data_IF_945454857833
#
_entry.id   IF_945454857833
#
_cell.length_a   1.000
_cell.length_b   1.000
_cell.length_c   1.000
_cell.angle_alpha   90.00
_cell.angle_beta   90.00
_cell.angle_gamma   90.00
#
_symmetry.space_group_name_H-M   'P 1'
#
loop_
_entity.id
_entity.type
_entity.pdbx_description
1 polymer ?
#
# COMPACT_ATOMS: atom_id res chain seq x y z
N UNK A 1 -11.24 -7.94 -23.24
CA UNK A 1 -11.57 -7.95 -21.67
C UNK A 1 -10.64 -7.65 -20.77
N UNK A 2 -9.93 -8.72 -20.79
CA UNK A 2 -8.65 -8.98 -19.87
C UNK A 2 -7.33 -7.71 -20.03
N UNK A 3 -7.19 -7.20 -21.61
CA UNK A 3 -5.68 -5.87 -21.46
C UNK A 3 -6.98 -4.18 -21.12
N UNK A 4 -8.47 -4.66 -21.02
CA UNK A 4 -8.44 -3.31 -19.63
C UNK A 4 -8.76 -3.27 -18.73
N UNK A 5 -8.94 -4.52 -18.12
CA UNK A 5 -8.67 -4.62 -16.83
C UNK A 5 -7.35 -4.36 -16.40
N UNK A 6 -6.26 -4.40 -16.99
CA UNK A 6 -4.50 -5.00 -16.91
C UNK A 6 -4.74 -3.71 -16.74
N UNK A 7 -5.01 -2.16 -17.93
CA UNK A 7 -4.70 -0.96 -17.89
C UNK A 7 -5.52 -0.16 -16.69
N UNK A 8 -6.40 -0.53 -16.70
CA UNK A 8 -6.90 0.02 -15.44
C UNK A 8 -6.12 -0.16 -14.14
N UNK A 9 -5.77 -1.36 -14.02
CA UNK A 9 -4.81 -1.98 -12.50
C UNK A 9 -3.38 -0.88 -12.61
N UNK A 10 -3.25 -0.68 -13.93
CA UNK A 10 -1.66 -0.15 -14.29
C UNK A 10 -2.18 1.06 -14.14
N UNK A 11 -3.19 2.10 -14.30
CA UNK A 11 -3.62 3.20 -13.69
C UNK A 11 -3.89 3.64 -12.44
N UNK A 12 -4.11 2.65 -11.90
CA UNK A 12 -4.45 2.79 -10.47
C UNK A 12 -3.11 2.91 -9.76
N UNK A 13 -2.45 1.56 -10.28
CA UNK A 13 -0.95 1.11 -9.24
C UNK A 13 0.02 2.78 -9.81
N UNK A 14 -0.05 3.02 -11.02
CA UNK A 14 0.71 4.12 -10.54
C UNK A 14 0.27 5.81 -10.25
N UNK A 15 -1.49 5.61 -10.22
CA UNK A 15 -1.42 6.52 -9.29
C UNK A 15 -0.83 6.49 -7.69
N UNK A 16 -1.44 5.63 -7.33
CA UNK A 16 -0.59 5.05 -6.05
C UNK A 16 0.65 5.23 -5.82
N UNK A 17 1.59 4.81 -6.56
CA UNK A 17 2.93 5.23 -6.60
C UNK A 17 3.42 6.81 -6.79
N UNK A 18 2.14 7.47 -6.99
CA UNK A 18 2.69 8.96 -7.48
C UNK A 18 2.82 9.21 -6.20
N UNK A 19 1.73 9.24 -5.25
CA UNK A 19 1.15 9.56 -3.73
C UNK A 19 2.18 9.39 -2.94
N UNK A 20 2.89 7.84 -3.37
CA UNK A 20 3.93 7.30 -2.56
C UNK A 20 5.13 8.04 -2.50
N UNK A 21 5.78 8.41 -3.99
CA UNK A 21 6.38 9.43 -4.15
C UNK A 21 6.89 10.61 -3.46
N UNK A 22 5.68 11.40 -3.59
CA UNK A 22 4.88 12.75 -2.72
C UNK A 22 5.17 12.79 -1.54
N UNK A 23 4.79 11.15 -0.67
CA UNK A 23 5.21 11.14 0.55
C UNK A 23 6.70 11.44 0.71
N UNK A 24 7.32 11.38 -0.12
CA UNK A 24 9.17 11.76 -0.10
C UNK A 24 9.88 11.01 1.19
N UNK A 25 10.21 11.94 2.02
CA UNK A 25 11.16 11.50 3.50
C UNK A 25 10.49 10.65 4.40
N UNK A 26 8.99 10.76 4.28
CA UNK A 26 8.22 9.71 5.18
C UNK A 26 8.45 8.68 5.40
N UNK A 27 8.55 7.99 3.93
CA UNK A 27 8.94 6.70 3.90
C UNK A 27 10.69 6.36 3.60
N UNK A 28 10.69 5.19 4.56
CA UNK A 28 12.08 4.72 4.45
C UNK A 28 12.61 5.13 2.77
N UNK A 29 14.28 5.45 2.65
CA UNK A 29 14.60 5.65 1.42
C UNK A 29 14.65 4.83 0.98
N UNK A 30 14.92 3.44 1.19
CA UNK A 30 14.93 1.63 0.32
C UNK A 30 13.71 1.47 -0.07
N UNK A 31 12.56 2.11 0.51
CA UNK A 31 11.24 1.67 0.13
C UNK A 31 11.27 1.96 -1.70
N UNK A 32 10.74 0.30 -2.26
CA UNK A 32 10.11 0.39 -3.50
C UNK A 32 9.23 0.35 -3.90
N UNK A 33 8.47 2.09 -4.19
CA UNK A 33 7.35 2.39 -4.17
C UNK A 33 6.82 1.46 -5.52
N UNK A 34 6.87 1.47 -6.49
CA UNK A 34 6.32 0.47 -6.88
C UNK A 34 5.91 -0.76 -6.63
N UNK A 35 6.50 -1.61 -6.15
CA UNK A 35 6.25 -2.59 -5.05
C UNK A 35 5.54 -2.49 -4.46
N UNK A 36 5.46 -1.54 -2.96
CA UNK A 36 4.70 -1.05 -2.26
C UNK A 36 3.18 -0.66 -3.03
N UNK A 37 3.02 0.16 -3.97
CA UNK A 37 1.68 0.41 -4.56
C UNK A 37 1.00 -0.83 -5.46
N UNK A 38 1.82 -1.67 -5.72
CA UNK A 38 1.10 -2.98 -6.38
C UNK A 38 0.53 -3.55 -5.08
N UNK A 39 1.68 -3.72 -4.15
CA UNK A 39 0.65 -4.41 -2.89
C UNK A 39 -0.29 -3.66 -2.22
N UNK A 40 -0.45 -2.51 -2.01
CA UNK A 40 -1.55 -1.59 -1.63
C UNK A 40 -2.85 -1.61 -2.32
N UNK A 41 -2.39 -2.16 -3.79
CA UNK A 41 -3.82 -2.42 -4.68
C UNK A 41 -4.45 -4.26 -4.54
N UNK A 42 -3.59 -4.88 -4.56
CA UNK A 42 -3.74 -5.99 -4.30
C UNK A 42 -4.32 -6.63 -2.95
N UNK A 43 -3.72 -5.78 -2.00
CA UNK A 43 -5.02 -5.84 -0.88
C UNK A 43 -5.84 -5.31 -0.56
N UNK A 44 -6.31 -4.27 -1.57
CA UNK A 44 -7.25 -3.80 -1.53
C UNK A 44 -8.37 -4.12 -2.44
N UNK A 45 -7.85 -4.97 -3.41
CA UNK A 45 -8.76 -5.61 -4.31
C UNK A 45 -8.75 -6.79 -3.75
N UNK A 46 -8.36 -7.41 -3.20
CA UNK A 46 -8.63 -8.95 -2.43
C UNK A 46 -9.71 -8.80 -1.09
N UNK A 47 -9.47 -7.67 -0.55
CA UNK A 47 -9.98 -6.75 0.75
C UNK A 47 -11.45 -6.73 -0.31
N UNK A 48 -12.09 -6.15 -1.12
CA UNK A 48 -13.18 -6.11 -1.81
C UNK A 48 -13.76 -7.47 -1.90
N UNK A 49 -13.25 -8.41 -2.39
CA UNK A 49 -13.44 -9.56 -3.07
C UNK A 49 -14.25 -10.62 -1.41
N UNK A 50 -13.19 -10.50 -1.00
CA UNK A 50 -13.72 -11.12 0.17
C UNK A 50 -14.82 -10.60 0.79
N UNK A 51 -15.15 -9.34 1.11
CA UNK A 51 -16.48 -8.68 1.97
C UNK A 51 -17.33 -9.18 0.29
N UNK A 52 -17.30 -9.03 -0.33
CA UNK A 52 -18.58 -9.33 -1.16
C UNK A 52 -18.58 -10.65 -0.79
N UNK A 53 -17.90 -11.47 -1.38
CA UNK A 53 -17.82 -12.96 -0.95
C UNK A 53 -18.52 -13.80 -0.06
N UNK A 54 -17.89 -12.98 1.65
CA UNK A 54 -18.72 -12.87 2.49
C UNK A 54 -19.97 -12.05 3.06
N UNK A 55 -20.37 -11.06 2.60
CA UNK A 55 -21.24 -10.28 2.85
C UNK A 55 -20.79 -9.51 3.34
N UNK A 56 -19.85 -9.30 3.96
CA UNK A 56 -19.14 -9.12 5.33
C UNK A 56 -18.40 -7.64 5.38
N UNK A 57 -18.10 -6.50 5.60
CA UNK A 57 -17.65 -5.18 5.33
C UNK A 57 -16.35 -5.69 6.45
N UNK A 58 -16.73 -6.74 7.71
CA UNK A 58 -15.25 -6.53 8.12
C UNK A 58 -13.93 -6.93 7.51
N UNK A 59 -13.63 -7.67 6.59
CA UNK A 59 -13.04 -8.28 5.88
C UNK A 59 -12.21 -7.10 5.07
N UNK A 60 -13.01 -5.98 4.79
CA UNK A 60 -12.46 -4.85 4.21
C UNK A 60 -11.77 -3.91 5.48
N UNK A 61 -12.30 -3.98 6.42
CA UNK A 61 -12.12 -2.58 7.38
C UNK A 61 -10.79 -3.17 8.10
N UNK A 62 -10.59 -4.64 7.94
CA UNK A 62 -9.63 -5.46 8.64
C UNK A 62 -8.42 -5.31 8.30
N UNK A 63 -8.29 -5.21 6.87
CA UNK A 63 -7.84 -5.39 5.99
C UNK A 63 -7.23 -3.73 5.84
N UNK A 64 -7.80 -3.00 5.83
CA UNK A 64 -7.51 -1.55 5.87
C UNK A 64 -7.24 -1.06 6.96
N UNK A 65 -6.98 -1.80 8.15
CA UNK A 65 -6.64 -1.64 9.62
C UNK A 65 -4.73 -2.05 9.52
N UNK A 66 -4.82 -2.86 8.52
CA UNK A 66 -3.20 -3.33 8.86
C UNK A 66 -2.78 -2.62 7.75
N UNK A 67 -3.30 -2.26 6.46
CA UNK A 67 -2.81 -1.31 5.67
C UNK A 67 -1.91 -0.10 6.38
N UNK A 68 -3.30 1.00 7.37
CA UNK A 68 -2.70 1.97 7.98
C UNK A 68 -1.50 1.59 8.91
N UNK A 69 -1.53 0.47 9.98
CA UNK A 69 -0.33 0.15 10.66
C UNK A 69 0.90 -0.40 9.80
N UNK A 70 0.61 -0.64 8.89
CA UNK A 70 1.71 -1.02 8.06
C UNK A 70 2.91 0.00 7.65
N UNK A 71 1.90 1.16 6.63
CA UNK A 71 2.60 2.44 6.90
C UNK A 71 2.77 3.01 8.24
N UNK A 72 2.31 2.98 9.10
CA UNK A 72 2.67 3.71 10.41
C UNK A 72 4.51 3.50 10.50
N UNK A 73 4.09 2.06 10.64
CA UNK A 73 5.56 0.97 11.22
C UNK A 73 6.82 1.62 9.71
N UNK A 74 6.08 1.81 8.88
CA UNK A 74 7.71 2.58 7.69
C UNK A 74 7.86 3.56 8.08
N UNK A 75 6.52 5.14 8.58
CA UNK A 75 7.06 6.30 8.47
C UNK A 75 7.97 6.04 10.14
N UNK A 76 7.67 5.04 11.14
CA UNK A 76 8.31 5.16 12.17
C UNK A 76 10.12 4.95 11.95
N UNK A 77 9.95 3.86 10.85
CA UNK A 77 11.39 3.57 10.58
C UNK A 77 12.22 4.95 9.60
N UNK A 78 11.52 5.32 8.76
CA UNK A 78 11.62 6.60 8.21
C UNK A 78 12.58 7.76 8.86
N UNK A 79 11.68 7.97 10.30
CA UNK A 79 12.32 9.16 10.84
C UNK A 79 12.79 8.39 12.79
N UNK A 80 13.16 7.37 12.46
CA UNK A 80 13.68 6.73 13.82
C UNK A 80 15.45 7.25 13.50
N UNK A 81 16.02 7.48 14.79
CA UNK A 81 17.26 8.14 15.24
C UNK A 81 17.86 6.93 14.93
N UNK A 82 17.41 5.93 15.81
CA UNK A 82 18.61 4.57 15.91
C UNK A 82 18.56 4.17 14.61
N UNK A 83 17.76 4.04 13.36
CA UNK A 83 18.41 3.57 12.43
C UNK A 83 19.55 3.95 11.29
N UNK A 84 19.51 5.19 11.72
CA UNK A 84 20.52 6.37 11.27
C UNK A 84 22.03 5.69 11.47
N UNK A 85 21.80 5.86 13.60
CA UNK A 85 23.26 5.28 14.39
C UNK A 85 23.55 3.71 14.66
N UNK A 86 23.02 3.14 13.45
CA UNK A 86 23.45 1.56 13.42
C UNK A 86 24.19 1.32 12.63
N UNK A 87 24.88 2.29 11.36
CA UNK A 87 25.81 1.79 10.53
C UNK A 87 27.04 1.77 11.24
#
# INVERSE_FOLDING_TARGET
MRSLLAANFAAWTDAVRRCLEDAGGRLPATTDRSALAEFVLTTMEGAVMQARTHRDIGYFDRAVAELRRYFELLEQQATSPRRRDAR
#
